data_IF_916091632327
#
_entry.id   IF_916091632327
#
_cell.length_a   1.000
_cell.length_b   1.000
_cell.length_c   1.000
_cell.angle_alpha   90.00
_cell.angle_beta   90.00
_cell.angle_gamma   90.00
#
_symmetry.space_group_name_H-M   'P 1'
#
loop_
_entity.id
_entity.type
_entity.pdbx_description
1 polymer ?
#
# COMPACT_ATOMS: atom_id res chain seq x y z
N UNK A 1 -3.95 -1.61 -4.67
CA UNK A 1 -4.48 -0.19 -3.96
C UNK A 1 -5.83 0.02 -4.77
N UNK A 2 -5.95 0.46 -6.19
CA UNK A 2 -6.89 0.63 -7.32
C UNK A 2 -8.17 -0.59 -6.85
N UNK A 3 -7.97 -1.56 -7.33
CA UNK A 3 -9.20 -2.47 -7.24
C UNK A 3 -9.37 -2.54 -5.62
N UNK A 4 -9.03 -2.62 -4.87
CA UNK A 4 -9.15 -2.82 -3.32
C UNK A 4 -10.18 -1.40 -2.95
N UNK A 5 -9.58 -0.46 -3.37
CA UNK A 5 -10.87 0.77 -2.66
C UNK A 5 -11.66 0.65 -4.27
N UNK A 6 -11.88 1.03 -5.40
CA UNK A 6 -12.68 0.66 -6.21
C UNK A 6 -13.91 -0.33 -5.74
N UNK A 7 -13.94 -1.69 -5.12
CA UNK A 7 -14.80 -2.43 -4.40
C UNK A 7 -15.27 -2.00 -3.39
N UNK A 8 -14.68 -0.87 -2.34
CA UNK A 8 -14.79 -0.38 -1.09
C UNK A 8 -15.70 0.35 -1.17
N UNK A 9 -15.69 1.79 -2.39
CA UNK A 9 -16.30 2.77 -2.45
C UNK A 9 -17.37 2.64 -3.02
N UNK A 10 -18.79 3.41 -3.60
CA UNK A 10 -19.71 3.01 -3.85
C UNK A 10 -19.63 3.02 -5.79
N UNK A 11 -19.97 2.43 -6.36
CA UNK A 11 -20.07 2.63 -8.06
C UNK A 11 -20.20 3.38 -8.75
N UNK A 12 -20.65 4.78 -8.13
CA UNK A 12 -20.58 5.75 -8.73
C UNK A 12 -19.55 6.84 -8.62
N UNK A 13 -18.80 6.39 -7.83
CA UNK A 13 -17.25 6.96 -7.45
C UNK A 13 -16.46 6.29 -7.89
N UNK A 14 -16.79 4.65 -8.18
CA UNK A 14 -15.19 3.75 -9.30
C UNK A 14 -14.43 4.67 -9.85
N UNK A 15 -14.70 5.27 -10.32
CA UNK A 15 -13.82 5.99 -11.79
C UNK A 15 -12.75 6.81 -11.23
N UNK A 16 -13.35 7.68 -10.17
CA UNK A 16 -12.68 8.72 -9.62
C UNK A 16 -11.77 7.78 -8.62
N UNK A 17 -12.19 7.21 -7.76
CA UNK A 17 -11.18 6.20 -6.90
C UNK A 17 -9.72 6.01 -7.77
N UNK A 18 -10.20 4.94 -9.26
CA UNK A 18 -8.63 4.75 -10.01
C UNK A 18 -8.17 5.69 -10.57
N UNK A 19 -8.67 6.91 -11.21
CA UNK A 19 -8.26 8.16 -11.27
C UNK A 19 -7.31 8.43 -10.39
N UNK A 20 -7.50 8.50 -9.26
CA UNK A 20 -6.75 8.83 -8.31
C UNK A 20 -5.39 8.11 -7.97
N UNK A 21 -5.72 6.81 -8.16
CA UNK A 21 -4.38 5.84 -8.20
C UNK A 21 -3.40 6.34 -8.97
N UNK A 22 -4.03 6.23 -10.70
CA UNK A 22 -3.14 6.31 -11.83
C UNK A 22 -2.76 7.78 -11.56
N UNK A 23 -3.05 8.96 -10.89
CA UNK A 23 -2.38 10.13 -10.72
C UNK A 23 -1.44 9.83 -9.22
N UNK A 24 -1.38 9.12 -8.46
CA UNK A 24 -0.57 8.68 -7.64
C UNK A 24 0.77 8.56 -8.19
N UNK A 25 0.42 7.24 -8.84
CA UNK A 25 2.08 6.67 -9.58
C UNK A 25 2.58 7.90 -10.81
N UNK A 26 1.79 8.47 -11.13
CA UNK A 26 2.35 9.79 -12.38
C UNK A 26 2.90 10.96 -11.37
N UNK A 27 1.77 11.72 -10.61
CA UNK A 27 2.64 13.14 -9.93
C UNK A 27 3.62 12.35 -8.39
N UNK A 28 3.09 11.27 -7.89
CA UNK A 28 3.94 11.30 -6.89
C UNK A 28 5.21 10.44 -7.31
N UNK A 29 5.20 10.18 -8.47
CA UNK A 29 6.68 9.19 -9.28
C UNK A 29 7.29 10.35 -10.03
N UNK A 30 7.12 12.03 -10.33
CA UNK A 30 7.68 12.29 -10.78
C UNK A 30 7.91 13.23 -9.90
N UNK A 31 7.59 13.59 -8.42
CA UNK A 31 7.62 14.13 -7.00
C UNK A 31 8.79 13.61 -6.70
N UNK A 32 9.11 11.90 -6.88
CA UNK A 32 10.29 11.14 -6.31
C UNK A 32 11.39 11.31 -6.86
N UNK A 33 11.39 11.33 -8.34
CA UNK A 33 12.35 11.42 -9.08
C UNK A 33 12.94 12.92 -9.77
N UNK A 34 12.27 14.19 -8.95
CA UNK A 34 12.80 15.38 -8.31
C UNK A 34 13.74 15.46 -7.87
N UNK A 35 12.47 15.22 -6.80
CA UNK A 35 12.79 15.60 -5.37
C UNK A 35 13.17 14.43 -4.09
N UNK A 36 12.18 13.80 -4.68
CA UNK A 36 11.84 12.52 -3.56
C UNK A 36 13.05 11.27 -2.78
N UNK A 37 14.15 11.43 -4.02
CA UNK A 37 15.02 10.02 -4.29
C UNK A 37 16.07 11.18 -3.21
N UNK A 38 16.22 12.30 -3.66
CA UNK A 38 17.43 13.01 -3.25
C UNK A 38 17.19 13.89 -1.72
N UNK A 39 16.11 13.63 -1.28
CA UNK A 39 15.27 14.37 0.37
C UNK A 39 15.70 12.75 1.02
N UNK A 40 15.43 11.61 0.56
CA UNK A 40 15.47 10.57 1.28
C UNK A 40 16.91 9.43 1.49
N UNK A 41 18.04 9.58 0.31
CA UNK A 41 18.88 9.19 -0.35
C UNK A 41 20.46 9.68 -0.71
N UNK A 42 19.98 11.19 -0.24
CA UNK A 42 20.97 12.13 -1.00
C UNK A 42 22.41 11.94 -0.65
N UNK A 43 23.40 12.00 -1.33
CA UNK A 43 24.93 12.28 -0.72
C UNK A 43 25.73 13.12 -0.02
N UNK A 44 25.07 14.15 -0.38
CA UNK A 44 25.45 15.61 -0.37
C UNK A 44 26.27 15.98 0.68
N UNK A 45 27.73 16.87 0.80
CA UNK A 45 27.87 17.16 2.11
C UNK A 45 27.22 18.16 2.63
N UNK A 46 25.84 18.49 2.91
CA UNK A 46 25.09 19.26 3.09
C UNK A 46 23.81 18.54 3.81
N UNK A 47 24.30 17.40 4.13
CA UNK A 47 23.00 16.39 4.55
C UNK A 47 23.19 16.71 5.81
N UNK A 48 21.71 16.57 6.41
CA UNK A 48 21.43 16.69 8.13
C UNK A 48 21.05 15.09 8.57
N UNK A 49 20.48 14.85 9.85
CA UNK A 49 19.57 13.78 10.40
C UNK A 49 18.76 13.82 9.75
N UNK A 50 18.14 14.88 9.65
CA UNK A 50 16.33 14.75 9.25
C UNK A 50 16.29 14.75 7.65
N UNK A 51 17.04 15.06 6.90
CA UNK A 51 16.98 15.02 5.56
C UNK A 51 18.03 14.88 4.55
N UNK A 52 18.13 14.36 3.41
CA UNK A 52 19.18 14.07 2.28
C UNK A 52 19.13 15.34 1.32
N UNK A 53 20.07 15.58 1.11
CA UNK A 53 20.29 16.75 -0.22
C UNK A 53 21.35 15.83 -1.21
N UNK A 54 21.38 16.19 -2.55
CA UNK A 54 21.79 15.60 -3.36
C UNK A 54 21.31 14.62 -4.26
N UNK A 55 21.71 14.41 -5.87
CA UNK A 55 20.83 13.47 -6.54
C UNK A 55 19.56 14.05 -6.95
N UNK A 56 19.47 15.02 -6.63
CA UNK A 56 17.61 15.51 -7.35
C UNK A 56 18.28 15.20 -9.02
N UNK A 57 16.88 14.65 -10.02
CA UNK A 57 16.57 14.43 -10.87
C UNK A 57 17.24 13.53 -11.19
N UNK A 58 17.29 12.10 -10.65
CA UNK A 58 18.01 10.87 -10.51
C UNK A 58 18.18 10.77 -11.90
N UNK A 59 19.72 10.80 -12.36
CA UNK A 59 20.39 10.68 -14.32
C UNK A 59 21.94 10.07 -13.86
N UNK A 60 21.96 8.78 -13.45
CA UNK A 60 23.25 8.48 -13.63
C UNK A 60 23.61 8.25 -14.38
N UNK A 61 25.10 8.78 -14.91
CA UNK A 61 25.81 8.92 -15.94
C UNK A 61 26.43 7.13 -16.21
N UNK A 62 26.85 7.25 -17.60
CA UNK A 62 26.77 5.40 -17.87
C UNK A 62 28.40 4.86 -17.46
N UNK A 63 29.46 6.18 -17.01
CA UNK A 63 30.61 5.72 -16.78
C UNK A 63 30.35 6.16 -14.79
N UNK A 64 29.15 6.64 -14.20
CA UNK A 64 28.83 5.88 -12.66
C UNK A 64 28.98 4.65 -12.47
N UNK A 65 29.66 4.07 -11.54
CA UNK A 65 30.13 2.44 -11.38
C UNK A 65 29.03 2.00 -10.20
N UNK A 66 28.39 2.91 -9.27
CA UNK A 66 27.28 2.95 -8.96
C UNK A 66 25.70 3.17 -10.10
N UNK A 67 25.78 3.55 -11.01
CA UNK A 67 24.65 3.67 -12.08
C UNK A 67 23.36 2.32 -12.22
N UNK A 68 24.02 0.87 -11.40
CA UNK A 68 22.98 -0.39 -11.77
C UNK A 68 22.61 -0.15 -10.21
N UNK A 69 22.92 -0.63 -9.15
CA UNK A 69 22.48 0.14 -8.17
C UNK A 69 21.70 1.00 -7.53
N UNK A 70 21.96 2.85 -8.26
CA UNK A 70 21.01 4.09 -8.21
C UNK A 70 20.19 4.14 -8.93
N UNK A 71 19.89 2.97 -9.90
CA UNK A 71 18.86 2.47 -10.81
C UNK A 71 17.56 2.13 -10.34
N UNK A 72 18.08 0.72 -9.68
CA UNK A 72 17.28 -0.18 -8.80
C UNK A 72 17.11 0.03 -7.89
N UNK A 73 17.75 0.69 -6.74
CA UNK A 73 17.26 1.81 -5.37
C UNK A 73 16.39 2.47 -5.85
N UNK A 74 16.66 3.76 -7.15
CA UNK A 74 15.64 4.24 -7.07
C UNK A 74 13.75 3.96 -7.26
N UNK A 75 14.22 3.00 -8.71
CA UNK A 75 12.78 1.89 -8.86
C UNK A 75 12.44 1.55 -7.92
N UNK A 76 12.70 0.58 -7.00
CA UNK A 76 12.07 -0.05 -5.98
C UNK A 76 11.46 1.45 -4.48
N UNK A 77 12.47 1.89 -4.35
CA UNK A 77 12.18 3.29 -3.51
C UNK A 77 10.72 3.94 -4.11
N UNK A 78 11.12 4.28 -5.54
CA UNK A 78 9.51 4.91 -5.87
C UNK A 78 8.49 4.03 -5.82
N UNK A 79 8.34 3.16 -6.12
CA UNK A 79 7.06 1.97 -5.59
C UNK A 79 6.73 2.34 -4.22
N UNK A 80 7.68 2.41 -3.55
CA UNK A 80 7.46 2.58 -1.67
C UNK A 80 6.89 3.98 -1.70
N UNK A 81 6.92 4.87 -2.47
CA UNK A 81 6.98 6.14 -2.24
C UNK A 81 5.41 6.59 -2.75
N UNK A 82 4.87 6.01 -4.41
CA UNK A 82 3.61 5.89 -4.69
C UNK A 82 2.96 4.97 -3.89
N UNK A 83 3.01 3.60 -3.16
CA UNK A 83 2.52 3.24 -2.41
C UNK A 83 1.92 3.77 -0.55
N UNK A 84 2.96 4.82 -0.20
CA UNK A 84 2.38 5.37 0.87
C UNK A 84 1.49 6.32 0.14
N UNK A 85 1.57 7.01 -0.78
CA UNK A 85 0.94 8.15 -1.24
C UNK A 85 -0.63 7.47 -2.04
N UNK A 86 -0.48 6.13 -2.05
CA UNK A 86 -1.76 5.69 -2.45
C UNK A 86 -2.93 5.49 -1.37
N UNK A 87 -2.30 4.80 0.02
CA UNK A 87 -3.07 4.65 0.83
C UNK A 87 -4.13 5.75 1.30
N UNK A 88 -3.43 6.61 1.30
CA UNK A 88 -4.14 8.07 1.63
C UNK A 88 -5.57 8.31 1.11
N UNK A 89 -5.31 7.69 -1.10
CA UNK A 89 -6.64 8.09 -1.84
C UNK A 89 -7.99 7.06 -1.09
N UNK A 90 -7.51 6.06 -0.71
CA UNK A 90 -9.09 5.33 -0.03
C UNK A 90 -9.72 6.08 0.74
N UNK A 91 -8.63 6.60 2.12
CA UNK A 91 -9.16 7.32 3.07
C UNK A 91 -10.14 8.62 2.61
N UNK A 92 -9.90 9.04 1.83
CA UNK A 92 -10.77 10.48 0.79
C UNK A 92 -11.44 10.07 -0.12
N UNK A 93 -11.70 9.08 -0.33
CA UNK A 93 -12.67 8.80 -1.33
C UNK A 93 -13.95 8.96 -1.01
N UNK A 94 -14.96 9.25 -1.96
CA UNK A 94 -16.15 9.98 -2.21
C UNK A 94 -16.28 11.36 -1.88
N UNK A 95 -15.52 12.47 -1.46
CA UNK A 95 -15.85 13.47 -0.98
C UNK A 95 -14.69 14.36 -0.86
N UNK A 96 -13.38 14.31 -1.54
CA UNK A 96 -12.31 15.19 -1.69
C UNK A 96 -12.12 15.67 -3.27
N UNK A 97 -12.19 16.35 -3.67
CA UNK A 97 -11.86 17.27 -4.85
C UNK A 97 -11.38 16.23 -5.84
N UNK A 98 -10.76 16.47 -6.86
CA UNK A 98 -9.95 15.24 -7.76
C UNK A 98 -8.70 16.53 -7.48
N UNK A 99 -9.05 17.88 -8.23
CA UNK A 99 -7.83 18.77 -8.21
C UNK A 99 -6.82 18.46 -7.18
N UNK A 100 -7.97 19.16 -5.97
CA UNK A 100 -6.85 19.28 -4.63
C UNK A 100 -6.12 17.58 -4.63
N UNK A 101 -6.86 16.65 -5.02
CA UNK A 101 -6.01 15.90 -4.58
C UNK A 101 -4.89 15.64 -5.37
N UNK A 102 -4.85 16.32 -6.54
CA UNK A 102 -3.51 15.91 -7.36
C UNK A 102 -1.97 16.47 -6.90
N UNK A 103 -2.84 17.83 -6.30
CA UNK A 103 -1.81 19.01 -5.46
C UNK A 103 -1.59 18.16 -4.07
N UNK A 104 -2.30 17.41 -3.76
CA UNK A 104 -2.41 16.40 -2.06
C UNK A 104 -0.90 15.33 -2.46
N UNK A 105 -1.47 14.88 -3.77
CA UNK A 105 -0.28 13.55 -3.85
C UNK A 105 1.12 13.95 -4.02
N UNK A 106 1.22 14.82 -5.06
CA UNK A 106 2.30 15.99 -4.95
C UNK A 106 3.48 16.03 -3.53
N UNK A 107 2.31 16.41 -2.72
CA UNK A 107 2.58 17.02 -1.23
C UNK A 107 2.98 16.19 -0.70
N UNK A 108 2.09 15.02 -0.66
CA UNK A 108 2.14 14.07 0.26
C UNK A 108 3.46 13.11 0.23
N UNK A 109 3.96 12.99 -1.14
CA UNK A 109 5.08 12.35 -1.59
C UNK A 109 6.43 12.98 -0.78
N UNK A 110 6.61 14.21 -0.70
CA UNK A 110 7.56 15.12 -0.12
C UNK A 110 7.86 14.88 1.49
N UNK A 111 6.26 14.70 1.86
CA UNK A 111 5.83 14.32 3.56
C UNK A 111 6.65 12.64 3.70
N UNK A 112 6.46 11.70 2.89
CA UNK A 112 7.17 10.55 3.09
C UNK A 112 8.39 10.31 2.53
N UNK A 113 9.04 11.41 1.88
CA UNK A 113 10.91 11.32 1.60
C UNK A 113 11.39 11.37 3.39
N UNK A 114 10.98 12.52 3.52
CA UNK A 114 11.18 13.13 5.44
C UNK A 114 11.33 11.14 6.28
N UNK A 115 10.55 10.88 6.54
CA UNK A 115 10.53 9.71 7.41
C UNK A 115 11.12 8.30 6.47
N UNK A 116 11.01 8.85 4.77
CA UNK A 116 11.62 7.40 4.52
C UNK A 116 13.51 7.73 4.60
N UNK A 117 14.20 8.90 4.90
CA UNK A 117 15.22 9.24 4.69
C UNK A 117 15.92 8.99 6.23
N UNK A 118 14.74 9.31 7.65
CA UNK A 118 15.38 8.58 8.39
C UNK A 118 15.79 7.39 9.36
N UNK A 119 15.16 6.57 8.41
CA UNK A 119 14.72 4.92 8.91
C UNK A 119 15.90 4.16 7.60
N UNK A 120 16.20 4.61 6.06
CA UNK A 120 16.93 4.00 5.29
C UNK A 120 18.13 4.91 4.59
N UNK A 121 17.97 6.07 4.89
CA UNK A 121 19.22 6.97 4.71
C UNK A 121 20.29 6.76 5.55
N UNK A 122 21.75 6.75 5.21
CA UNK A 122 22.71 6.91 5.88
C UNK A 122 23.42 7.79 7.07
N UNK A 123 22.22 9.07 6.38
CA UNK A 123 22.27 10.32 7.06
C UNK A 123 20.89 9.67 8.22
N UNK A 124 20.06 9.29 8.19
CA UNK A 124 19.18 9.05 9.03
C UNK A 124 19.55 8.89 10.70
N UNK A 125 18.60 10.04 11.47
CA UNK A 125 18.93 9.43 13.00
C UNK A 125 18.53 8.31 13.27
N UNK A 126 17.01 7.74 13.17
CA UNK A 126 16.37 6.77 13.33
C UNK A 126 17.41 5.20 12.62
N UNK A 127 18.07 5.56 12.09
CA UNK A 127 18.73 4.36 11.19
C UNK A 127 20.46 4.46 12.22
N UNK A 128 20.82 5.65 12.59
CA UNK A 128 22.05 5.81 13.88
C UNK A 128 21.73 5.28 15.15
N UNK A 129 20.14 5.37 15.39
CA UNK A 129 20.41 4.78 16.68
C UNK A 129 19.54 3.34 16.99
N UNK A 130 20.00 2.92 15.75
CA UNK A 130 19.43 1.18 15.29
C UNK A 130 17.79 1.03 15.58
N UNK A 131 17.12 1.89 14.23
CA UNK A 131 15.71 1.27 14.29
C UNK A 131 15.87 0.57 13.16
N UNK A 132 14.72 -0.42 13.04
CA UNK A 132 14.93 -1.44 12.46
C UNK A 132 13.26 -1.74 11.83
N UNK A 133 13.63 -1.14 10.66
CA UNK A 133 12.58 -1.19 9.75
C UNK A 133 13.03 -1.57 7.86
N UNK A 134 12.70 -3.01 7.73
CA UNK A 134 13.07 -3.77 6.16
C UNK A 134 12.56 -3.51 5.17
N UNK A 135 11.18 -3.49 5.15
CA UNK A 135 10.29 -3.37 3.66
C UNK A 135 9.67 -1.90 4.32
N UNK A 136 9.30 -1.09 5.17
CA UNK A 136 8.47 -0.06 5.24
C UNK A 136 7.21 -0.05 6.19
N UNK A 137 7.05 -1.17 7.26
CA UNK A 137 6.24 -0.76 8.32
C UNK A 137 5.88 0.53 8.53
N UNK A 138 7.11 0.95 8.97
CA UNK A 138 7.12 2.73 9.41
C UNK A 138 6.80 3.16 8.42
N UNK A 139 8.08 3.42 7.44
CA UNK A 139 8.47 4.81 6.77
C UNK A 139 7.42 3.85 5.78
N UNK A 140 6.62 3.52 5.20
CA UNK A 140 5.45 3.64 4.26
C UNK A 140 4.24 3.26 4.72
N UNK A 141 3.41 2.12 5.26
CA UNK A 141 2.51 2.23 6.17
C UNK A 141 2.44 3.15 6.87
N UNK A 142 3.32 3.07 8.16
CA UNK A 142 3.23 4.05 9.69
C UNK A 142 2.91 5.53 8.84
N UNK A 143 3.48 5.82 7.92
CA UNK A 143 3.69 7.45 7.32
C UNK A 143 2.03 7.38 6.36
N UNK A 144 1.90 6.77 5.44
CA UNK A 144 0.90 6.27 4.63
C UNK A 144 -0.54 6.32 5.43
N UNK A 145 -0.95 5.67 6.41
CA UNK A 145 -2.02 5.56 7.31
C UNK A 145 -2.09 6.81 8.22
N UNK A 146 -0.83 7.32 8.95
CA UNK A 146 -0.92 8.61 9.69
C UNK A 146 -1.82 9.27 8.82
N UNK A 147 -1.03 9.99 7.59
CA UNK A 147 -1.95 11.19 6.76
C UNK A 147 -3.15 10.34 6.62
N UNK A 148 -3.39 9.07 6.29
CA UNK A 148 -4.84 8.86 5.94
C UNK A 148 -5.68 9.26 6.86
N UNK A 149 -5.58 8.94 8.10
CA UNK A 149 -5.72 9.68 9.47
C UNK A 149 -6.36 10.71 9.27
N UNK A 150 -4.79 11.37 9.05
CA UNK A 150 -5.37 12.91 9.51
C UNK A 150 -5.87 13.89 7.93
N UNK A 151 -6.06 12.95 7.19
CA UNK A 151 -6.85 13.73 6.06
C UNK A 151 -8.47 13.41 6.12
N UNK A 152 -8.72 12.23 6.80
CA UNK A 152 -10.04 11.72 7.09
C UNK A 152 -10.98 12.16 8.42
N UNK A 153 -9.94 12.47 9.11
CA UNK A 153 -10.35 14.02 10.05
C UNK A 153 -10.55 15.29 9.41
N UNK A 154 -9.90 15.54 8.71
CA UNK A 154 -10.05 16.98 8.26
C UNK A 154 -11.22 17.06 7.02
N UNK A 155 -11.20 15.93 6.53
CA UNK A 155 -12.23 16.43 5.56
C UNK A 155 -13.76 15.79 5.98
N UNK A 156 -13.59 15.46 7.53
CA UNK A 156 -14.97 14.74 7.80
C UNK A 156 -15.63 13.66 7.14
N UNK A 157 -16.63 13.03 8.07
CA UNK A 157 -17.47 11.90 7.21
C UNK A 157 -18.24 12.06 5.95
N UNK A 158 -18.59 11.08 5.37
CA UNK A 158 -19.08 11.51 3.85
C UNK A 158 -20.78 12.01 4.09
N UNK A 159 -21.15 12.44 2.95
CA UNK A 159 -22.65 13.02 3.68
C UNK A 159 -23.79 11.80 4.01
N UNK A 160 -24.30 11.82 5.18
CA UNK A 160 -25.34 10.70 5.47
C UNK A 160 -24.58 9.51 6.12
N UNK A 161 -23.28 9.34 6.34
CA UNK A 161 -22.42 7.98 6.59
C UNK A 161 -22.78 7.45 7.89
N UNK A 162 -23.63 8.28 9.30
CA UNK A 162 -23.59 8.74 10.33
C UNK A 162 -24.95 9.01 10.98
N UNK A 163 -25.70 9.16 9.44
CA UNK A 163 -27.07 9.61 10.35
C UNK A 163 -28.44 8.40 10.79
N UNK A 164 -28.06 6.99 10.31
CA UNK A 164 -28.60 6.04 10.48
C UNK A 164 -27.78 5.00 11.29
N UNK A 165 -26.76 5.21 12.08
CA UNK A 165 -25.74 4.70 13.09
C UNK A 165 -24.50 4.47 12.63
N UNK A 166 -24.39 3.15 13.35
CA UNK A 166 -22.33 3.16 13.05
C UNK A 166 -21.92 2.27 11.97
N UNK A 167 -23.05 1.13 11.80
CA UNK A 167 -22.83 0.27 11.02
C UNK A 167 -22.11 0.55 9.83
N UNK A 168 -20.70 -0.36 9.50
CA UNK A 168 -20.16 -0.26 8.28
C UNK A 168 -21.31 -0.23 6.81
N UNK A 169 -20.95 0.15 6.21
CA UNK A 169 -21.73 0.65 4.59
C UNK A 169 -21.32 -0.77 3.94
N UNK A 170 -22.52 -1.23 3.03
CA UNK A 170 -21.99 -2.31 2.27
C UNK A 170 -20.84 -2.17 0.85
N UNK A 171 -20.11 -2.82 0.84
CA UNK A 171 -19.13 -2.87 -0.57
C UNK A 171 -19.43 -2.42 -1.50
N UNK A 172 -19.32 -1.62 -2.45
CA UNK A 172 -20.08 -1.04 -4.06
C UNK A 172 -19.72 -2.36 -4.58
N UNK A 173 -18.92 -3.32 -4.73
CA UNK A 173 -18.37 -4.31 -5.56
C UNK A 173 -17.41 -5.36 -4.86
N UNK A 174 -17.91 -6.39 -4.25
CA UNK A 174 -17.00 -6.95 -3.23
C UNK A 174 -16.15 -8.30 -4.10
N UNK A 175 -16.28 -7.63 -4.91
CA UNK A 175 -15.38 -8.74 -6.75
C UNK A 175 -14.30 -8.09 -6.72
N UNK A 176 -14.02 -6.78 -7.11
CA UNK A 176 -13.37 -5.69 -6.91
C UNK A 176 -12.32 -5.92 -5.67
N UNK A 177 -12.83 -5.59 -4.68
CA UNK A 177 -12.26 -5.72 -3.46
C UNK A 177 -11.52 -6.76 -2.54
N UNK A 178 -12.05 -8.41 -3.25
CA UNK A 178 -11.51 -9.21 -2.98
C UNK A 178 -10.32 -9.42 -4.19
N UNK A 179 -10.66 -9.25 -5.11
CA UNK A 179 -9.29 -8.92 -6.80
C UNK A 179 -7.98 -8.32 -5.99
N UNK A 180 -8.64 -7.08 -5.33
CA UNK A 180 -7.83 -6.36 -5.46
C UNK A 180 -6.43 -6.81 -3.98
N UNK A 181 -6.90 -7.57 -2.91
CA UNK A 181 -6.44 -8.49 -2.42
C UNK A 181 -5.46 -8.70 -3.20
N UNK A 182 -5.44 -9.70 -4.03
CA UNK A 182 -5.18 -11.01 -4.28
C UNK A 182 -4.20 -10.55 -5.62
N UNK A 183 -4.53 -9.36 -6.25
CA UNK A 183 -3.70 -8.71 -7.43
C UNK A 183 -2.20 -8.70 -7.34
N UNK A 184 -1.61 -8.48 -8.24
CA UNK A 184 -0.46 -8.45 -9.08
C UNK A 184 -1.05 -8.80 -10.66
N UNK A 185 -1.02 -7.72 -11.33
CA UNK A 185 -1.51 -7.81 -13.28
C UNK A 185 -1.76 -9.23 -13.28
N UNK A 186 -2.70 -9.57 -14.21
CA UNK A 186 -3.45 -10.27 -14.98
C UNK A 186 -2.95 -9.69 -16.71
N UNK A 187 -1.33 -9.45 -16.97
CA UNK A 187 -1.37 -10.14 -18.10
C UNK A 187 -2.09 -10.78 -18.81
N UNK A 188 -3.02 -10.67 -19.53
CA UNK A 188 -3.58 -11.82 -20.21
C UNK A 188 -2.86 -11.94 -21.01
N UNK A 189 -2.20 -12.54 -21.32
CA UNK A 189 -2.13 -13.27 -22.75
C UNK A 189 -2.81 -14.34 -23.10
N UNK A 190 -3.89 -14.71 -24.10
CA UNK A 190 -4.95 -15.50 -24.72
C UNK A 190 -4.91 -17.01 -23.66
N UNK A 191 -6.06 -17.39 -23.66
CA UNK A 191 -7.38 -17.71 -24.30
C UNK A 191 -7.16 -19.48 -24.64
N UNK A 192 -7.32 -20.38 -23.40
CA UNK A 192 -8.43 -21.76 -23.35
C UNK A 192 -7.64 -21.89 -21.94
N UNK A 193 -8.50 -22.15 -20.72
CA UNK A 193 -8.71 -23.35 -19.99
C UNK A 193 -9.77 -22.71 -19.29
N UNK A 194 -11.35 -22.62 -19.77
CA UNK A 194 -12.39 -23.68 -18.67
C UNK A 194 -11.67 -24.39 -18.04
N UNK A 195 -11.55 -24.16 -16.54
CA UNK A 195 -11.29 -25.25 -15.66
C UNK A 195 -9.81 -25.07 -14.97
N UNK A 196 -9.50 -24.77 -13.65
CA UNK A 196 -8.34 -24.83 -12.71
C UNK A 196 -7.56 -23.76 -13.03
N UNK A 197 -7.90 -22.82 -12.34
CA UNK A 197 -6.80 -21.91 -11.70
C UNK A 197 -7.02 -20.82 -10.91
N UNK A 198 -7.55 -21.13 -9.44
CA UNK A 198 -8.06 -19.71 -8.36
C UNK A 198 -6.55 -19.65 -7.62
N UNK A 199 -5.54 -19.53 -8.59
CA UNK A 199 -4.22 -19.48 -8.10
C UNK A 199 -3.90 -17.40 -8.19
N UNK A 200 -5.05 -17.24 -7.31
CA UNK A 200 -4.75 -15.75 -6.86
C UNK A 200 -3.62 -15.86 -5.75
N UNK A 201 -2.45 -15.28 -6.36
CA UNK A 201 -1.27 -15.56 -5.61
C UNK A 201 -0.77 -13.98 -5.28
N UNK A 202 -0.91 -13.82 -4.28
CA UNK A 202 -0.25 -12.79 -3.22
C UNK A 202 1.55 -11.60 -3.60
N UNK A 203 1.24 -11.99 -5.21
CA UNK A 203 2.99 -11.43 -5.54
C UNK A 203 3.52 -10.10 -5.31
N UNK A 204 2.43 -8.32 -5.25
CA UNK A 204 2.89 -7.77 -4.79
C UNK A 204 3.65 -7.69 -3.26
N UNK A 205 2.85 -8.21 -2.43
CA UNK A 205 3.71 -8.01 -1.11
C UNK A 205 4.71 -8.68 -1.03
N UNK A 206 4.72 -9.95 -1.66
CA UNK A 206 6.23 -10.93 -1.68
C UNK A 206 7.53 -10.04 -2.38
N UNK A 207 6.77 -8.98 -3.40
CA UNK A 207 8.08 -8.49 -4.32
C UNK A 207 8.92 -7.68 -2.45
N UNK A 208 7.53 -7.16 -2.31
CA UNK A 208 7.82 -5.59 -1.97
C UNK A 208 8.65 -6.43 -0.77
N UNK A 209 8.22 -7.40 0.32
CA UNK A 209 9.22 -7.45 1.34
C UNK A 209 10.24 -8.29 1.02
N UNK A 210 10.28 -9.38 -0.54
CA UNK A 210 11.54 -10.49 -0.63
C UNK A 210 12.65 -9.20 -1.30
N UNK A 211 12.12 -8.62 -1.57
CA UNK A 211 12.97 -6.88 -2.65
C UNK A 211 13.67 -6.73 -1.67
N UNK A 212 12.89 -6.03 -0.68
CA UNK A 212 13.78 -5.20 0.44
C UNK A 212 15.41 -5.49 0.95
N UNK A 213 15.22 -7.27 0.68
CA UNK A 213 16.55 -7.56 0.86
C UNK A 213 17.68 -6.83 -0.06
N UNK A 214 17.23 -6.42 -0.88
CA UNK A 214 18.67 -5.77 -2.33
C UNK A 214 19.55 -6.90 -2.50
N UNK A 215 19.33 -7.77 -3.15
CA UNK A 215 20.23 -9.10 -2.63
C UNK A 215 19.59 -10.48 -3.47
N UNK A 216 20.09 -11.13 -4.88
CA UNK A 216 19.89 -12.46 -4.97
C UNK A 216 21.04 -13.32 -5.07
N UNK A 217 22.44 -12.57 -5.13
CA UNK A 217 23.70 -13.50 -5.03
C UNK A 217 24.18 -13.77 -3.49
N UNK A 218 25.03 -14.60 -3.27
CA UNK A 218 25.51 -14.46 -1.83
C UNK A 218 24.58 -15.41 -0.97
N UNK A 219 24.66 -14.98 0.29
CA UNK A 219 23.55 -15.46 0.88
C UNK A 219 22.20 -14.80 0.99
N UNK A 220 22.45 -13.41 0.45
CA UNK A 220 20.99 -12.50 0.47
C UNK A 220 19.56 -13.19 -0.03
N UNK A 221 20.14 -14.22 -1.26
CA UNK A 221 18.71 -14.80 -1.50
C UNK A 221 18.33 -15.69 -0.33
N UNK A 222 18.63 -15.97 0.09
CA UNK A 222 18.06 -16.73 1.59
C UNK A 222 17.27 -16.76 2.65
N UNK A 223 17.91 -14.79 2.32
CA UNK A 223 16.65 -13.70 3.56
C UNK A 223 15.39 -13.34 2.76
N UNK A 224 16.06 -13.00 1.35
CA UNK A 224 14.49 -13.02 0.73
C UNK A 224 14.10 -14.15 0.46
N UNK A 225 13.83 -15.45 0.30
CA UNK A 225 13.23 -16.42 0.51
C UNK A 225 12.55 -16.92 1.97
N UNK A 226 13.36 -16.25 3.27
CA UNK A 226 12.43 -16.35 4.12
C UNK A 226 11.88 -14.92 4.41
N UNK A 227 11.84 -13.49 3.57
CA UNK A 227 11.22 -12.69 3.35
C UNK A 227 9.69 -13.37 2.87
N UNK A 228 10.40 -14.32 1.84
CA UNK A 228 8.61 -14.67 1.03
C UNK A 228 7.73 -15.59 1.82
N UNK A 229 8.47 -16.24 2.69
CA UNK A 229 7.49 -17.60 3.50
C UNK A 229 7.41 -16.82 4.59
N UNK A 230 8.11 -16.41 5.71
CA UNK A 230 7.39 -15.25 6.58
C UNK A 230 6.12 -14.50 6.37
N UNK A 231 6.01 -13.36 4.87
CA UNK A 231 4.82 -12.75 4.68
C UNK A 231 3.63 -13.46 4.32
N UNK A 232 3.72 -14.62 4.27
CA UNK A 232 3.00 -15.91 3.10
C UNK A 232 2.47 -16.47 4.95
N UNK A 233 3.02 -17.33 6.26
CA UNK A 233 2.63 -17.25 7.11
C UNK A 233 2.32 -16.14 7.83
N UNK A 234 2.01 -14.78 8.20
CA UNK A 234 1.54 -14.02 8.46
C UNK A 234 0.49 -13.73 8.31
N UNK A 235 0.45 -13.65 7.13
CA UNK A 235 -1.12 -13.64 6.06
C UNK A 235 -2.34 -14.61 6.31
N UNK A 236 -1.82 -15.88 6.74
CA UNK A 236 -2.52 -17.02 7.18
C UNK A 236 -2.91 -16.44 8.76
N UNK A 237 -1.89 -15.77 9.70
CA UNK A 237 -2.07 -15.70 10.58
C UNK A 237 -3.36 -14.51 10.87
N UNK A 238 -3.21 -13.44 10.07
CA UNK A 238 -3.91 -12.72 9.75
C UNK A 238 -5.22 -13.01 9.39
N UNK A 239 -5.41 -14.12 8.29
CA UNK A 239 -6.60 -14.60 7.56
C UNK A 239 -7.17 -15.25 8.58
N UNK A 240 -6.62 -15.97 9.38
CA UNK A 240 -7.72 -16.54 10.96
C UNK A 240 -8.34 -15.92 11.59
N UNK A 241 -7.51 -14.36 11.93
CA UNK A 241 -8.17 -13.26 13.11
C UNK A 241 -9.37 -12.61 12.15
N UNK A 242 -8.94 -12.04 11.05
CA UNK A 242 -10.12 -12.06 10.13
C UNK A 242 -11.86 -12.59 9.85
N UNK A 243 -10.85 -14.21 9.94
CA UNK A 243 -12.25 -15.26 9.77
C UNK A 243 -12.96 -15.61 11.34
N UNK A 244 -12.18 -15.38 12.12
CA UNK A 244 -12.83 -15.18 13.68
C UNK A 244 -13.23 -13.83 13.57
N UNK A 245 -13.31 -12.97 13.32
CA UNK A 245 -13.96 -11.63 13.61
C UNK A 245 -15.24 -11.62 13.12
N UNK A 246 -15.69 -12.48 11.49
CA UNK A 246 -16.49 -12.34 10.74
C UNK A 246 -16.97 -13.58 11.07
N UNK A 247 -16.86 -14.77 11.42
CA UNK A 247 -17.68 -15.65 12.48
C UNK A 247 -18.51 -15.35 13.57
N UNK A 248 -17.86 -14.01 14.68
CA UNK A 248 -18.18 -13.92 14.97
C UNK A 248 -19.51 -12.29 15.45
N UNK A 249 -19.65 -12.30 14.00
CA UNK A 249 -20.70 -11.30 13.55
C UNK A 249 -22.07 -11.49 13.81
N UNK A 250 -22.90 -10.92 13.76
CA UNK A 250 -24.14 -11.48 13.78
C UNK A 250 -24.96 -11.33 12.30
N UNK A 251 -24.42 -11.10 10.96
CA UNK A 251 -25.14 -11.45 10.13
C UNK A 251 -23.59 -12.21 8.89
N UNK A 252 -23.50 -12.88 8.81
CA UNK A 252 -22.57 -13.64 7.32
C UNK A 252 -21.51 -13.20 7.68
N UNK A 253 -20.41 -14.07 6.65
CA UNK A 253 -18.67 -13.64 6.10
C UNK A 253 -19.02 -12.20 6.12
N UNK A 254 -18.30 -11.04 7.35
CA UNK A 254 -18.13 -9.84 6.43
C UNK A 254 -16.96 -9.93 5.66
N UNK A 255 -16.99 -9.33 4.63
CA UNK A 255 -15.33 -9.88 3.64
C UNK A 255 -14.62 -8.44 4.13
N UNK A 256 -15.16 -7.32 4.84
CA UNK A 256 -14.14 -6.21 4.75
C UNK A 256 -12.92 -6.73 6.15
N UNK A 257 -14.00 -7.44 7.23
CA UNK A 257 -13.22 -7.83 8.59
C UNK A 257 -11.79 -9.11 6.90
N UNK A 258 -12.35 -9.56 6.71
CA UNK A 258 -11.40 -10.73 6.13
C UNK A 258 -10.57 -10.14 5.46
N UNK A 259 -10.65 -8.83 4.73
CA UNK A 259 -9.58 -8.29 3.86
C UNK A 259 -8.32 -7.19 4.62
N UNK A 260 -9.43 -6.47 5.42
CA UNK A 260 -8.55 -5.65 6.06
C UNK A 260 -7.81 -6.70 7.21
N UNK A 261 -7.94 -7.54 7.92
CA UNK A 261 -7.46 -8.41 9.07
C UNK A 261 -5.92 -9.52 7.89
N UNK A 262 -5.91 -9.71 6.56
CA UNK A 262 -5.00 -10.27 6.00
C UNK A 262 -3.79 -9.09 5.30
N UNK A 263 -4.27 -7.57 5.02
CA UNK A 263 -3.51 -6.45 4.87
C UNK A 263 -3.25 -6.04 6.20
N UNK A 264 -3.54 -6.02 7.14
CA UNK A 264 -3.07 -5.57 8.71
C UNK A 264 -2.09 -6.22 8.69
N UNK A 265 -2.17 -8.06 9.10
CA UNK A 265 -0.79 -9.13 8.87
C UNK A 265 -0.01 -8.75 8.43
N UNK A 266 0.06 -8.28 7.19
CA UNK A 266 0.92 -8.35 5.91
C UNK A 266 1.89 -6.78 6.18
N UNK A 267 1.40 -5.94 6.88
CA UNK A 267 1.56 -4.58 7.44
C UNK A 267 2.47 -4.37 8.34
N UNK A 268 2.43 -5.48 9.50
CA UNK A 268 3.17 -5.91 10.67
C UNK A 268 4.01 -6.45 10.44
N UNK A 269 4.21 -7.74 9.46
CA UNK A 269 5.59 -8.35 9.12
C UNK A 269 6.77 -7.81 8.40
N UNK A 270 5.90 -6.76 7.58
CA UNK A 270 6.89 -6.12 6.71
C UNK A 270 8.14 -5.62 7.67
N UNK A 271 7.77 -5.16 8.91
CA UNK A 271 9.38 -4.18 9.80
C UNK A 271 10.41 -5.16 9.84
N UNK A 272 9.86 -6.69 9.77
CA UNK A 272 10.87 -7.84 10.44
C UNK A 272 10.52 -8.84 9.29
N UNK A 273 10.43 -8.35 7.92
CA UNK A 273 10.03 -9.73 7.11
C UNK A 273 11.21 -11.13 7.39
N UNK A 274 12.43 -10.84 7.30
CA UNK A 274 13.21 -12.16 7.53
C UNK A 274 13.71 -12.04 8.62
N UNK A 275 13.73 -11.25 9.53
CA UNK A 275 14.32 -11.49 10.97
C UNK A 275 13.29 -12.74 11.81
N UNK A 276 11.88 -12.97 11.64
CA UNK A 276 11.14 -13.47 12.45
C UNK A 276 11.15 -15.22 11.77
N UNK A 277 10.82 -16.52 12.97
CA UNK A 277 10.90 -17.81 12.07
C UNK A 277 9.61 -17.80 11.90
N UNK A 278 9.06 -19.37 11.24
CA UNK A 278 8.14 -19.62 10.27
C UNK A 278 6.84 -19.07 11.23
N UNK A 279 6.97 -19.38 13.09
CA UNK A 279 5.82 -19.76 13.70
C UNK A 279 6.32 -18.39 14.55
N UNK A 280 7.14 -17.44 14.36
CA UNK A 280 6.73 -15.73 15.01
C UNK A 280 6.17 -14.92 13.91
N UNK A 281 6.29 -15.21 12.46
CA UNK A 281 5.58 -14.33 11.26
C UNK A 281 4.03 -15.03 11.77
N UNK A 282 3.50 -16.18 12.21
CA UNK A 282 2.02 -16.12 12.12
C UNK A 282 1.39 -15.11 13.35
N UNK A 283 2.00 -15.61 14.42
CA UNK A 283 1.87 -14.44 15.88
C UNK A 283 1.92 -13.14 15.39
N UNK A 284 2.94 -12.71 14.68
CA UNK A 284 2.92 -11.43 14.33
C UNK A 284 1.62 -10.76 13.14
N UNK A 285 1.50 -11.63 12.68
CA UNK A 285 0.11 -11.38 11.64
C UNK A 285 -0.89 -11.58 12.69
N UNK A 286 -0.86 -12.54 13.77
CA UNK A 286 -2.45 -12.98 14.25
C UNK A 286 -2.39 -11.29 14.90
N UNK A 287 -1.30 -10.74 15.57
CA UNK A 287 -1.32 -9.60 16.37
C UNK A 287 -1.75 -8.20 15.72
N UNK A 288 -1.45 -8.15 14.07
CA UNK A 288 -1.35 -6.60 13.26
C UNK A 288 -2.59 -6.74 13.31
N UNK A 289 -3.33 -8.13 12.53
CA UNK A 289 -4.91 -8.03 12.05
C UNK A 289 -5.46 -8.27 13.23
N UNK A 290 -5.42 -8.39 14.52
CA UNK A 290 -6.37 -8.20 15.92
C UNK A 290 -6.67 -6.78 16.23
N UNK A 291 -5.51 -5.84 15.66
CA UNK A 291 -5.69 -4.63 15.92
C UNK A 291 -5.95 -3.97 15.09
N UNK A 292 -5.83 -4.25 13.81
CA UNK A 292 -6.67 -4.10 12.67
C UNK A 292 -8.00 -3.58 12.52
N UNK A 293 -8.50 -4.98 12.86
CA UNK A 293 -10.01 -5.45 12.71
C UNK A 293 -10.50 -5.03 14.13
N UNK A 294 -9.51 -4.65 15.07
CA UNK A 294 -10.85 -4.42 16.27
C UNK A 294 -10.03 -2.52 16.45
N UNK A 295 -9.77 -1.71 15.40
CA UNK A 295 -9.36 -0.65 15.39
C UNK A 295 -10.08 0.04 14.33
N UNK A 296 -11.05 -0.66 13.42
CA UNK A 296 -12.19 0.19 12.57
C UNK A 296 -13.30 0.80 12.60
N UNK A 297 -14.22 -0.70 14.12
CA UNK A 297 -15.30 -0.26 14.65
C UNK A 297 -14.78 1.20 16.22
N UNK A 298 -13.78 1.21 16.31
CA UNK A 298 -13.18 2.49 17.42
C UNK A 298 -12.88 3.67 15.87
N UNK A 299 -12.25 4.00 15.59
CA UNK A 299 -12.77 5.00 14.06
C UNK A 299 -14.29 5.34 13.77
N UNK A 300 -15.10 4.26 13.62
CA UNK A 300 -16.23 3.88 13.11
C UNK A 300 -17.31 5.47 14.36
N UNK A 301 -16.85 4.66 15.90
CA UNK A 301 -17.21 5.30 17.02
C UNK A 301 -16.88 6.95 17.40
N UNK A 302 -15.75 7.53 16.70
CA UNK A 302 -15.00 8.91 16.65
C UNK A 302 -15.75 8.94 15.79
N UNK A 303 -16.45 8.54 14.26
CA UNK A 303 -16.98 9.39 13.61
C UNK A 303 -16.32 9.80 12.42
N UNK A 304 -14.97 9.07 12.73
CA UNK A 304 -14.13 9.21 11.60
C UNK A 304 -14.35 8.12 10.00
N UNK A 305 -14.58 8.61 9.21
CA UNK A 305 -14.98 8.03 8.28
C UNK A 305 -13.70 7.65 7.47
N UNK A 306 -13.48 6.33 7.34
CA UNK A 306 -12.44 5.74 6.76
C UNK A 306 -13.19 4.53 5.45
N UNK A 307 -12.84 4.83 4.33
CA UNK A 307 -14.28 3.56 3.56
C UNK A 307 -13.74 2.40 2.87
N UNK A 308 -12.32 2.44 3.58
CA UNK A 308 -11.35 1.34 3.10
C UNK A 308 -11.25 1.21 4.62
N UNK A 309 -10.70 1.77 5.31
CA UNK A 309 -9.82 1.12 6.97
C UNK A 309 -8.35 1.23 6.18
N UNK A 310 -8.14 2.22 5.41
CA UNK A 310 -7.02 2.79 5.33
C UNK A 310 -5.60 3.21 6.53
N UNK A 311 -6.27 3.59 7.55
CA UNK A 311 -5.91 4.48 8.68
C UNK A 311 -5.66 3.17 9.84
N UNK A 312 -6.82 2.16 9.70
CA UNK A 312 -6.61 1.05 10.40
C UNK A 312 -5.81 0.36 10.37
N UNK A 313 -5.72 -0.03 8.94
CA UNK A 313 -4.65 -1.43 8.34
C UNK A 313 -3.48 -0.95 8.09
N UNK A 314 -2.92 0.64 7.60
CA UNK A 314 -1.91 1.01 7.78
C UNK A 314 -1.38 2.25 8.90
N UNK A 315 -1.99 2.61 9.80
CA UNK A 315 -1.35 4.08 10.56
C UNK A 315 -1.61 3.50 11.79
N UNK A 316 -2.28 2.47 12.32
CA UNK A 316 -2.78 2.64 14.06
C UNK A 316 -1.48 2.24 14.80
N UNK A 317 -0.93 3.72 14.95
CA UNK A 317 0.22 3.56 16.24
C UNK A 317 -0.84 4.04 17.13
N UNK A 318 -0.79 3.96 18.21
CA UNK A 318 -1.64 5.27 19.30
C UNK A 318 -1.44 6.20 19.75
N UNK A 319 -1.84 7.46 18.80
CA UNK A 319 -2.53 9.25 18.96
C UNK A 319 -3.49 9.17 18.61
N UNK A 320 -4.45 8.97 19.69
CA UNK A 320 -5.65 9.37 20.39
C UNK A 320 -5.85 10.95 20.60
N UNK A 321 -5.71 12.17 19.39
CA UNK A 321 -6.12 13.58 19.95
C UNK A 321 -7.56 13.70 19.64
N UNK A 322 -8.27 13.67 20.64
CA UNK A 322 -9.66 14.29 21.21
C UNK A 322 -10.77 15.56 20.57
N UNK A 323 -10.75 15.81 18.94
CA UNK A 323 -11.34 16.42 18.74
C UNK A 323 -12.44 16.95 18.79
N UNK A 324 -13.53 17.94 19.06
CA UNK A 324 -14.88 17.76 19.33
C UNK A 324 -15.81 18.53 17.98
N UNK A 325 -16.66 17.92 18.18
CA UNK A 325 -17.56 18.25 16.62
C UNK A 325 -18.47 19.41 16.91
N UNK A 326 -18.15 19.94 15.62
CA UNK A 326 -19.21 21.42 15.41
C UNK A 326 -19.00 21.21 14.13
N UNK A 327 -19.58 20.57 13.29
CA UNK A 327 -20.61 21.18 11.83
C UNK A 327 -21.71 20.46 11.03
N UNK A 328 -22.71 19.95 11.22
CA UNK A 328 -23.36 19.19 10.63
C UNK A 328 -24.66 20.28 9.78
N UNK A 329 -23.99 20.03 7.92
CA UNK A 329 -25.06 20.62 6.72
C UNK A 329 -25.84 19.44 6.56
N UNK A 330 -27.09 20.02 6.38
CA UNK A 330 -28.09 18.76 6.09
C UNK A 330 -28.33 19.45 4.74
N UNK A 331 -28.46 18.14 3.63
CA UNK A 331 -29.39 18.07 2.88
C UNK A 331 -29.76 16.70 2.18
N UNK A 332 -30.94 15.80 1.73
CA UNK A 332 -31.21 14.96 0.99
C UNK A 332 -31.69 15.22 -0.20
N UNK A 333 -31.33 14.45 -1.75
CA UNK A 333 -32.18 13.36 -2.28
C UNK A 333 -31.76 12.88 -3.03
N UNK A 334 -32.67 11.73 -2.87
CA UNK A 334 -32.67 10.24 -3.83
C UNK A 334 -32.50 10.67 -5.45
N UNK A 335 -31.64 9.74 -6.08
CA UNK A 335 -31.50 9.81 -7.81
C UNK A 335 -31.15 8.68 -8.20
N UNK A 336 -32.34 7.86 -8.68
CA UNK A 336 -32.69 6.58 -9.37
C UNK A 336 -32.28 7.17 -11.17
N UNK A 337 -31.55 6.07 -11.55
CA UNK A 337 -31.86 5.65 -13.07
C UNK A 337 -30.26 4.44 -13.41
N UNK A 338 -30.29 3.66 -14.33
CA UNK A 338 -31.24 2.95 -15.46
C UNK A 338 -30.43 2.21 -16.58
N UNK A 339 -30.99 1.23 -16.81
CA UNK A 339 -30.09 -0.04 -17.69
C UNK A 339 -29.35 0.42 -18.74
N UNK A 340 -28.07 -0.66 -18.97
CA UNK A 340 -27.87 -1.47 -19.88
C UNK A 340 -27.62 -1.05 -21.08
N UNK A 341 -26.33 -1.82 -21.70
CA UNK A 341 -26.26 -2.32 -23.15
C UNK A 341 -24.87 -1.78 -24.22
N UNK A 342 -24.38 -2.32 -24.72
CA UNK A 342 -23.93 -3.56 -25.54
C UNK A 342 -22.21 -3.69 -26.24
N UNK A 343 -21.65 -4.49 -26.12
CA UNK A 343 -20.80 -5.75 -27.02
C UNK A 343 -19.99 -4.67 -28.06
N UNK A 344 -18.89 -4.91 -28.47
CA UNK A 344 -17.98 -4.51 -29.59
C UNK A 344 -17.50 -6.08 -30.45
N UNK A 345 -17.31 -6.56 -31.64
CA UNK A 345 -16.37 -7.66 -31.79
C UNK A 345 -14.99 -7.02 -32.63
N UNK A 346 -14.40 -8.67 -32.40
CA UNK A 346 -13.38 -8.90 -32.22
C UNK A 346 -11.90 -8.40 -33.39
N UNK A 347 -10.39 -8.56 -33.71
CA UNK A 347 -9.85 -9.33 -34.48
C UNK A 347 -8.66 -9.28 -33.88
N UNK A 348 -7.62 -10.05 -34.60
CA UNK A 348 -6.35 -10.98 -34.23
C UNK A 348 -5.27 -10.63 -34.24
N UNK A 349 -4.04 -10.94 -33.88
CA UNK A 349 -2.31 -11.24 -34.05
C UNK A 349 -1.63 -11.91 -33.11
N UNK A 350 -1.14 -13.64 -33.24
CA UNK A 350 -0.24 -14.01 -33.99
C UNK A 350 1.00 -13.07 -33.44
N UNK A 351 2.25 -14.11 -33.34
CA UNK A 351 3.46 -14.35 -32.97
C UNK A 351 4.63 -14.09 -31.62
N UNK A 352 4.97 -15.28 -30.86
CA UNK A 352 6.10 -15.01 -30.06
C UNK A 352 7.69 -15.17 -30.44
N UNK A 353 8.61 -14.83 -30.01
CA UNK A 353 9.89 -14.88 -29.63
C UNK A 353 11.02 -13.78 -29.16
N UNK A 354 12.01 -14.22 -28.65
CA UNK A 354 12.40 -15.59 -27.86
C UNK A 354 13.30 -15.04 -26.91
N UNK A 355 13.71 -15.64 -25.75
CA UNK A 355 14.71 -15.56 -24.32
C UNK A 355 15.55 -16.65 -25.18
N UNK A 356 16.56 -16.12 -24.99
CA UNK A 356 17.95 -16.88 -24.17
C UNK A 356 19.02 -16.34 -23.56
N UNK A 357 19.50 -17.21 -22.41
CA UNK A 357 20.58 -16.95 -21.20
C UNK A 357 21.97 -17.13 -21.55
N UNK A 358 22.82 -16.34 -20.48
CA UNK A 358 24.35 -17.11 -20.60
C UNK A 358 25.20 -16.09 -20.28
N UNK A 359 25.25 -15.27 -19.25
CA UNK A 359 26.97 -15.37 -18.94
C UNK A 359 26.99 -14.75 -17.32
N UNK A 360 27.85 -15.24 -16.53
CA UNK A 360 28.06 -14.89 -14.79
C UNK A 360 29.64 -14.23 -14.91
N UNK A 361 29.69 -13.56 -14.18
CA UNK A 361 30.96 -13.21 -13.57
C UNK A 361 31.20 -13.00 -12.09
N UNK A 362 32.11 -13.98 -11.32
CA UNK A 362 32.47 -13.35 -9.98
C UNK A 362 32.89 -12.17 -9.62
N UNK A 363 32.29 -11.60 -8.21
CA UNK A 363 32.80 -10.16 -7.88
C UNK A 363 32.89 -10.00 -6.39
N UNK A 364 34.22 -9.38 -6.21
CA UNK A 364 34.83 -9.50 -4.42
C UNK A 364 34.02 -8.30 -3.64
N UNK A 365 33.58 -9.01 -2.49
CA UNK A 365 32.55 -8.10 -1.06
C UNK A 365 32.35 -8.94 -0.21
N UNK A 366 33.10 -9.87 0.10
CA UNK A 366 32.74 -11.07 1.45
C UNK A 366 34.25 -9.94 2.14
N UNK A 367 34.03 -8.78 2.56
CA UNK A 367 34.25 -8.53 3.97
C UNK A 367 32.88 -8.05 4.58
#
# INVERSE_FOLDING_TARGET
>A
FGMLESGCVSLKNEVNIMMKNVVDIVLGGLTYWAFGFAMSFGTSKFNNPFIGLGEFLIDPSVEDTLMGPKCAAFLFQLSFATTSTTIVSGAMAERCNFKAYCLFSFLNTIVYCVPAGWLWGDQGFLKKMGAVDIAGSGAVHLVGGSSALACAIMLGPRVGRYDNGIDPLPLGCPVNAIMGLFTFLIHRFGLSDILINNNCIRWGWLAFNSGSTYGISGQRWQYAARAAVSTMLASMGGGLIGLGFSLNGPDRIDILSQINGILGSLVAITGGCFLFRAWEAIIVGMIGAFITCFSMPILDKMHIDDPVGASATHGHDLYIEKHNRKNRLKYGKQLLLGKKLSKSPKLNTVTDAVLNDKNKPNFAWID
#
